data_IF_346183362568
#
_entry.id   IF_346183362568
#
_cell.length_a   1.000
_cell.length_b   1.000
_cell.length_c   1.000
_cell.angle_alpha   90.00
_cell.angle_beta   90.00
_cell.angle_gamma   90.00
#
_symmetry.space_group_name_H-M   'P 1'
#
loop_
_entity.id
_entity.type
_entity.pdbx_description
1 polymer ?
#
# COMPACT_ATOMS: atom_id res chain seq x y z
N UNK A 1 21.00 2.05 -20.18
CA UNK A 1 19.40 2.32 -20.18
C UNK A 1 18.41 1.40 -20.83
N UNK A 2 17.53 0.74 -20.01
CA UNK A 2 17.33 1.46 -18.37
C UNK A 2 16.90 0.40 -17.60
N UNK A 3 17.54 0.34 -16.39
CA UNK A 3 17.03 -0.42 -15.21
C UNK A 3 15.98 0.22 -14.38
N UNK A 4 14.99 0.15 -14.79
CA UNK A 4 13.91 0.62 -13.88
C UNK A 4 14.40 2.50 -13.68
N UNK A 5 14.97 2.86 -15.04
CA UNK A 5 15.91 3.81 -14.52
C UNK A 5 15.12 4.98 -14.16
N UNK A 6 15.89 5.48 -12.86
CA UNK A 6 16.42 5.08 -12.10
C UNK A 6 15.24 4.74 -10.67
N UNK A 7 14.72 3.80 -10.46
CA UNK A 7 13.59 3.51 -9.95
C UNK A 7 12.31 4.47 -9.37
N UNK A 8 12.04 5.61 -10.53
CA UNK A 8 11.19 7.12 -10.52
C UNK A 8 11.94 7.36 -12.02
N UNK A 9 13.39 8.16 -11.44
CA UNK A 9 14.44 7.90 -10.70
C UNK A 9 13.99 8.27 -9.38
N UNK A 10 14.24 6.76 -8.59
CA UNK A 10 13.55 6.28 -6.98
C UNK A 10 12.20 6.77 -6.33
N UNK A 11 11.38 6.64 -6.80
CA UNK A 11 9.56 7.20 -6.13
C UNK A 11 8.42 8.54 -6.31
N UNK A 12 8.59 9.08 -7.74
CA UNK A 12 7.87 10.64 -7.99
C UNK A 12 9.23 12.12 -8.32
N UNK A 13 9.55 13.29 -7.52
CA UNK A 13 10.57 13.97 -7.28
C UNK A 13 12.07 13.07 -6.60
N UNK A 14 12.23 13.56 -5.02
CA UNK A 14 12.42 12.61 -3.99
C UNK A 14 10.92 12.67 -2.71
N UNK A 15 10.57 13.20 -2.31
CA UNK A 15 9.06 13.89 -2.65
C UNK A 15 8.84 15.46 -2.87
N UNK A 16 8.49 16.26 -4.12
CA UNK A 16 8.09 17.21 -4.40
C UNK A 16 6.97 17.63 -5.04
N UNK A 17 6.10 18.76 -4.94
CA UNK A 17 5.31 18.74 -6.03
C UNK A 17 5.23 19.28 -7.15
N UNK A 18 4.81 19.21 -8.50
CA UNK A 18 4.55 20.19 -9.38
C UNK A 18 3.78 18.98 -10.57
N UNK A 19 2.99 20.17 -11.13
CA UNK A 19 1.90 19.74 -12.04
C UNK A 19 0.33 19.23 -11.32
N UNK A 20 0.10 20.22 -10.14
CA UNK A 20 -1.40 19.96 -10.30
C UNK A 20 -2.33 20.74 -10.99
N UNK A 21 -2.94 20.17 -11.76
CA UNK A 21 -4.24 20.53 -12.53
C UNK A 21 -4.60 19.41 -12.69
N UNK A 22 -6.55 19.38 -12.59
CA UNK A 22 -7.09 18.39 -12.88
C UNK A 22 -8.34 18.86 -14.34
N UNK A 23 -8.14 17.73 -14.84
CA UNK A 23 -9.28 18.32 -15.85
C UNK A 23 -9.90 16.66 -15.86
N UNK A 24 -11.58 17.08 -15.47
CA UNK A 24 -12.57 16.25 -15.64
C UNK A 24 -12.67 15.18 -16.82
N UNK A 25 -12.38 13.83 -16.76
CA UNK A 25 -13.15 13.23 -17.95
C UNK A 25 -14.09 12.05 -16.96
N UNK A 26 -15.07 12.06 -18.04
CA UNK A 26 -16.20 11.15 -17.67
C UNK A 26 -16.18 9.27 -17.48
N UNK A 27 -16.82 8.80 -16.74
CA UNK A 27 -16.71 7.54 -16.27
C UNK A 27 -17.53 6.84 -18.40
N UNK A 28 -16.82 5.67 -18.68
CA UNK A 28 -17.82 4.58 -18.67
C UNK A 28 -17.77 3.34 -18.83
N UNK A 29 -18.48 2.01 -18.64
CA UNK A 29 -18.16 1.06 -18.65
C UNK A 29 -18.10 0.04 -19.48
N UNK A 30 -16.95 -1.23 -19.58
CA UNK A 30 -17.62 -2.06 -19.86
C UNK A 30 -16.66 -3.13 -20.08
N UNK A 31 -16.21 -3.91 -18.77
CA UNK A 31 -15.33 -5.18 -19.59
C UNK A 31 -15.43 -6.10 -18.01
N UNK A 32 -17.27 -6.67 -17.28
CA UNK A 32 -16.87 -7.20 -16.24
C UNK A 32 -16.23 -8.63 -16.11
N UNK A 33 -14.86 -8.84 -16.27
CA UNK A 33 -14.07 -9.89 -15.75
C UNK A 33 -13.17 -9.56 -14.35
N UNK A 34 -14.02 -9.89 -13.31
CA UNK A 34 -13.35 -9.27 -12.27
C UNK A 34 -12.28 -10.32 -11.45
N UNK A 35 -11.31 -10.23 -12.09
CA UNK A 35 -9.94 -11.37 -11.41
C UNK A 35 -9.48 -10.38 -9.93
N UNK A 36 -10.54 -10.97 -9.06
CA UNK A 36 -9.97 -10.23 -8.11
C UNK A 36 -8.20 -10.86 -7.78
N UNK A 37 -7.53 -9.72 -7.77
CA UNK A 37 -6.00 -9.48 -7.64
C UNK A 37 -6.03 -9.95 -6.09
N UNK A 38 -6.29 -10.88 -5.88
CA UNK A 38 -5.48 -10.93 -3.87
C UNK A 38 -4.47 -11.86 -3.95
N UNK A 39 -3.88 -12.09 -4.45
CA UNK A 39 -2.43 -12.60 -4.67
C UNK A 39 -1.55 -12.43 -3.17
N UNK A 40 -0.99 -11.13 -3.40
CA UNK A 40 -0.50 -10.40 -1.87
C UNK A 40 -1.64 -9.88 -0.76
N UNK A 41 -3.02 -10.23 -0.81
CA UNK A 41 -3.55 -9.94 0.60
C UNK A 41 -2.52 -9.87 2.01
N UNK A 42 -3.01 -9.41 2.75
CA UNK A 42 -2.56 -9.37 4.03
C UNK A 42 -2.28 -10.29 4.94
N UNK A 43 -3.07 -11.58 4.61
CA UNK A 43 -2.52 -12.95 5.69
C UNK A 43 -1.98 -13.83 4.04
N UNK A 44 -1.24 -13.18 3.24
CA UNK A 44 -0.72 -14.28 2.18
C UNK A 44 0.55 -14.72 2.65
N UNK A 45 1.02 -16.12 2.25
CA UNK A 45 2.07 -16.96 2.42
C UNK A 45 3.15 -16.12 2.08
N UNK A 46 3.09 -15.38 0.74
CA UNK A 46 3.40 -14.73 -0.14
C UNK A 46 4.45 -13.61 0.78
N UNK A 47 4.05 -13.23 1.79
CA UNK A 47 4.78 -12.03 2.43
C UNK A 47 5.80 -12.74 3.15
N UNK A 48 5.55 -14.26 3.34
CA UNK A 48 6.28 -14.98 4.52
C UNK A 48 7.42 -15.88 4.30
N UNK A 49 7.50 -15.84 2.57
CA UNK A 49 8.31 -17.23 2.04
C UNK A 49 9.51 -16.65 1.14
N UNK A 50 9.96 -17.33 0.65
CA UNK A 50 10.74 -16.65 -0.28
C UNK A 50 10.72 -17.75 -2.01
N UNK A 51 9.57 -17.71 -1.98
CA UNK A 51 8.99 -17.95 -3.72
C UNK A 51 8.58 -17.08 -4.84
N UNK A 52 9.07 -17.19 -5.65
CA UNK A 52 9.06 -16.78 -6.78
C UNK A 52 7.77 -16.51 -7.08
N UNK A 53 7.21 -15.24 -8.04
CA UNK A 53 5.67 -15.56 -8.64
C UNK A 53 5.57 -14.88 -9.97
N UNK A 54 5.46 -15.23 -10.96
CA UNK A 54 5.40 -14.31 -12.32
C UNK A 54 6.34 -13.46 -12.53
N UNK A 55 7.19 -13.80 -12.94
CA UNK A 55 8.63 -13.41 -13.15
C UNK A 55 8.86 -12.20 -14.24
N UNK A 56 8.22 -12.65 -15.20
CA UNK A 56 8.27 -11.85 -16.48
C UNK A 56 7.42 -10.48 -16.16
N UNK A 57 6.82 -9.94 -15.18
CA UNK A 57 6.08 -8.74 -14.97
C UNK A 57 7.38 -7.97 -14.46
N UNK A 58 8.25 -8.82 -14.54
CA UNK A 58 9.86 -7.82 -13.17
C UNK A 58 10.80 -7.24 -14.83
N UNK A 59 10.08 -7.51 -16.31
CA UNK A 59 10.74 -7.20 -17.05
C UNK A 59 10.29 -6.31 -17.66
N UNK A 60 9.05 -5.88 -17.41
CA UNK A 60 8.09 -4.58 -18.07
C UNK A 60 7.98 -3.74 -17.21
N UNK A 61 7.95 -3.07 -15.68
CA UNK A 61 8.30 -2.47 -15.09
C UNK A 61 6.72 -1.62 -15.27
N UNK A 62 5.87 -1.33 -13.67
CA UNK A 62 4.59 -0.43 -13.55
C UNK A 62 3.40 -1.15 -14.57
N UNK A 63 3.89 -2.24 -14.84
CA UNK A 63 2.34 -2.88 -15.44
C UNK A 63 1.39 -3.34 -14.60
N UNK A 64 0.19 -4.02 -14.81
CA UNK A 64 -0.73 -4.70 -14.20
C UNK A 64 -0.49 -6.05 -13.74
N UNK A 65 0.64 -6.97 -13.88
CA UNK A 65 1.00 -7.61 -13.71
C UNK A 65 1.29 -8.16 -12.05
N UNK A 66 0.70 -8.81 -11.14
CA UNK A 66 0.92 -9.14 -10.13
C UNK A 66 2.55 -10.24 -9.98
N UNK A 67 3.71 -9.76 -9.26
CA UNK A 67 5.13 -10.15 -9.52
C UNK A 67 5.92 -10.45 -7.63
N UNK A 68 6.21 -11.43 -7.62
CA UNK A 68 7.09 -11.38 -6.76
C UNK A 68 8.83 -12.02 -7.05
N UNK A 69 9.61 -10.99 -7.27
CA UNK A 69 11.10 -11.07 -7.23
C UNK A 69 11.92 -11.41 -6.12
N UNK A 70 13.44 -12.30 -6.53
CA UNK A 70 14.51 -12.55 -5.53
C UNK A 70 14.42 -11.57 -4.93
N UNK A 71 14.65 -10.25 -5.47
CA UNK A 71 14.90 -8.91 -4.75
C UNK A 71 14.52 -8.94 -3.93
N UNK A 72 13.08 -9.57 -3.28
CA UNK A 72 11.94 -9.09 -2.03
C UNK A 72 12.66 -10.02 -0.64
N UNK A 73 13.67 -10.84 -1.15
CA UNK A 73 14.66 -11.61 0.12
C UNK A 73 16.30 -11.74 -0.06
N UNK A 74 16.81 -10.83 -1.13
CA UNK A 74 18.28 -11.35 -1.24
C UNK A 74 18.84 -9.99 -1.71
N UNK A 75 17.87 -8.91 -1.44
CA UNK A 75 18.63 -7.19 -1.39
C UNK A 75 18.33 -6.58 -0.47
N UNK A 76 19.57 -5.76 0.38
CA UNK A 76 19.81 -5.35 1.26
C UNK A 76 19.37 -3.72 0.76
N UNK A 77 19.03 -3.08 1.83
CA UNK A 77 18.47 -1.98 1.13
C UNK A 77 18.65 -0.50 2.52
N UNK A 78 18.35 0.83 2.13
CA UNK A 78 18.47 1.97 3.24
C UNK A 78 17.05 2.77 2.80
N UNK A 79 16.28 2.87 1.42
CA UNK A 79 15.38 3.05 1.61
C UNK A 79 14.44 2.09 0.82
N UNK A 80 12.74 2.12 0.73
CA UNK A 80 11.28 1.24 0.30
C UNK A 80 10.80 2.72 -0.33
N UNK A 81 10.36 2.34 -1.84
CA UNK A 81 9.74 3.16 -2.73
C UNK A 81 8.27 2.19 -2.96
N UNK A 82 7.13 2.99 -2.39
CA UNK A 82 5.89 2.75 -2.29
C UNK A 82 5.59 3.58 -3.52
N UNK A 83 4.92 2.96 -4.53
CA UNK A 83 3.79 3.16 -5.59
C UNK A 83 2.27 2.70 -5.87
N UNK A 84 1.44 3.66 -6.41
CA UNK A 84 0.06 3.14 -6.69
C UNK A 84 -0.14 3.60 -7.72
N UNK A 85 -0.54 2.55 -8.74
CA UNK A 85 -1.53 3.27 -10.08
C UNK A 85 -2.77 3.22 -9.86
N UNK A 86 -3.45 4.23 -10.26
CA UNK A 86 -5.09 4.74 -10.14
C UNK A 86 -5.54 5.43 -10.80
N UNK A 87 -6.59 4.88 -11.91
CA UNK A 87 -7.21 5.70 -12.89
C UNK A 87 -6.02 5.68 -14.14
N UNK A 88 -5.09 5.30 -14.36
CA UNK A 88 -4.14 5.44 -15.16
C UNK A 88 -2.81 6.17 -14.46
N UNK A 89 -3.05 7.20 -13.30
CA UNK A 89 -1.88 7.83 -12.73
C UNK A 89 -1.35 7.19 -12.03
N UNK A 90 0.40 7.37 -11.89
CA UNK A 90 1.10 6.45 -10.84
C UNK A 90 1.54 7.68 -10.05
N UNK A 91 1.19 7.13 -8.44
CA UNK A 91 1.62 8.08 -7.57
C UNK A 91 2.61 7.23 -6.34
N UNK A 92 3.71 7.86 -5.67
CA UNK A 92 4.51 7.57 -5.08
C UNK A 92 4.92 8.04 -3.66
N UNK A 93 5.46 7.47 -2.72
CA UNK A 93 6.30 8.02 -1.89
C UNK A 93 7.61 6.92 -1.34
N UNK A 94 8.01 7.78 0.12
CA UNK A 94 9.49 6.81 0.42
C UNK A 94 9.54 6.56 1.71
N UNK A 95 9.55 5.65 1.82
CA UNK A 95 10.36 5.39 3.50
C UNK A 95 12.05 4.99 3.38
N UNK A 96 12.33 5.92 4.36
CA UNK A 96 13.90 5.86 4.65
C UNK A 96 13.92 4.42 6.17
N UNK A 97 14.65 3.88 5.45
CA UNK A 97 13.86 2.27 6.34
C UNK A 97 15.43 1.39 5.97
N UNK A 98 16.81 1.10 6.93
CA UNK A 98 17.47 -0.14 6.39
C UNK A 98 16.80 -1.40 7.15
N UNK A 99 17.33 -2.34 5.84
CA UNK A 99 17.39 -3.78 5.95
C UNK A 99 17.88 -4.57 5.04
N UNK A 100 17.55 -6.18 5.46
CA UNK A 100 18.85 -6.39 5.07
C UNK A 100 17.95 -7.24 3.58
N UNK A 101 16.71 -7.07 3.34
CA UNK A 101 15.50 -7.47 2.72
C UNK A 101 13.87 -6.89 3.02
N UNK A 102 12.99 -7.20 2.10
CA UNK A 102 11.73 -6.82 2.30
C UNK A 102 11.24 -8.23 3.60
N UNK A 103 11.56 -9.60 3.53
CA UNK A 103 11.44 -10.54 3.64
C UNK A 103 11.85 -10.14 5.29
N UNK A 104 12.85 -10.01 5.66
CA UNK A 104 13.44 -9.62 6.82
C UNK A 104 12.58 -8.79 7.85
N UNK A 105 11.97 -7.49 7.05
CA UNK A 105 11.52 -6.43 7.20
C UNK A 105 10.02 -6.69 8.00
N UNK A 106 9.12 -7.89 7.36
CA UNK A 106 7.65 -8.10 7.18
C UNK A 106 7.90 -9.33 7.55
N UNK A 107 8.28 -10.49 7.35
CA UNK A 107 8.16 -12.08 7.03
C UNK A 107 7.95 -12.24 8.80
N UNK A 108 8.25 -11.98 9.61
CA UNK A 108 8.05 -12.37 11.32
C UNK A 108 6.81 -11.99 12.14
N UNK A 109 6.11 -10.87 10.54
CA UNK A 109 4.28 -10.82 11.43
C UNK A 109 4.33 -9.49 12.45
N UNK A 110 5.82 -8.99 12.56
CA UNK A 110 5.93 -8.29 13.97
C UNK A 110 5.75 -6.21 13.21
N UNK A 111 4.89 -5.65 14.11
CA UNK A 111 4.60 -4.72 13.75
C UNK A 111 6.25 -3.41 14.14
N UNK A 112 6.08 -3.01 12.91
CA UNK A 112 7.67 -1.91 12.85
C UNK A 112 7.17 -0.56 12.41
N UNK A 113 7.07 0.22 13.14
CA UNK A 113 6.88 1.89 12.68
C UNK A 113 7.66 2.82 11.56
N UNK A 114 6.54 3.42 11.05
CA UNK A 114 7.33 4.68 10.36
C UNK A 114 6.80 5.97 10.45
N UNK A 115 7.44 7.13 10.44
CA UNK A 115 7.06 8.46 10.50
C UNK A 115 6.91 9.41 9.49
N UNK A 116 6.26 8.61 8.51
CA UNK A 116 5.76 9.40 7.26
C UNK A 116 4.77 11.04 7.68
N UNK A 117 3.83 10.53 8.55
CA UNK A 117 2.58 11.10 8.72
C UNK A 117 1.46 10.52 7.96
N UNK A 118 0.51 10.86 8.26
CA UNK A 118 -0.95 10.90 7.76
C UNK A 118 -1.03 11.39 6.33
N UNK A 119 -0.83 12.49 5.81
CA UNK A 119 -0.45 13.36 4.82
C UNK A 119 0.17 12.57 3.71
N UNK A 120 1.34 12.22 4.12
CA UNK A 120 2.55 11.74 3.15
C UNK A 120 1.65 9.87 2.17
N UNK A 121 0.71 9.48 3.22
CA UNK A 121 0.22 8.07 2.78
C UNK A 121 -0.89 8.36 1.62
N UNK A 122 -1.48 9.85 2.20
CA UNK A 122 -2.43 10.44 1.36
C UNK A 122 -2.02 10.91 0.18
N UNK A 123 -0.99 10.95 -0.03
CA UNK A 123 -0.34 11.19 -1.69
C UNK A 123 -0.14 10.45 -2.46
N UNK A 124 0.00 8.85 -1.94
CA UNK A 124 -0.30 7.75 -3.15
C UNK A 124 -1.73 8.00 -3.51
N UNK A 125 -2.70 8.05 -2.82
CA UNK A 125 -4.14 8.15 -3.47
C UNK A 125 -4.94 9.65 -3.95
N UNK A 126 -4.00 10.43 -3.87
CA UNK A 126 -4.05 11.84 -4.28
C UNK A 126 -5.58 12.61 -3.67
N UNK A 127 -6.30 13.65 -4.45
CA UNK A 127 -7.05 14.05 -4.16
C UNK A 127 -8.70 13.40 -3.50
N UNK A 128 -8.41 12.00 -4.39
CA UNK A 128 -9.82 11.16 -3.36
C UNK A 128 -9.56 10.83 -1.64
N UNK A 129 -8.34 10.99 -1.53
CA UNK A 129 -7.53 10.08 -0.15
C UNK A 129 -8.46 10.40 1.00
N UNK A 130 -8.75 9.51 1.75
CA UNK A 130 -9.23 9.80 2.69
C UNK A 130 -8.80 8.15 3.99
N UNK A 131 -9.44 8.96 5.13
CA UNK A 131 -9.14 8.08 6.48
C UNK A 131 -9.54 8.85 7.43
N UNK A 132 -10.36 8.08 8.55
CA UNK A 132 -10.48 8.46 9.44
C UNK A 132 -10.15 9.32 10.46
N UNK A 133 -10.16 10.05 11.68
CA UNK A 133 -9.22 11.15 11.76
C UNK A 133 -8.32 10.58 13.11
N UNK A 134 -8.54 9.80 13.92
CA UNK A 134 -7.81 9.96 15.19
C UNK A 134 -6.46 8.89 15.28
N UNK A 135 -6.99 7.57 14.83
CA UNK A 135 -5.47 6.70 14.70
C UNK A 135 -5.08 6.94 13.51
N UNK A 136 -3.72 6.86 13.82
CA UNK A 136 -2.29 6.91 12.46
C UNK A 136 -1.51 5.82 12.71
N UNK A 137 -1.79 4.86 12.93
CA UNK A 137 -0.68 3.47 12.89
C UNK A 137 0.07 3.13 11.80
N UNK A 138 1.17 3.65 11.58
CA UNK A 138 1.72 3.42 10.40
C UNK A 138 3.26 2.77 10.66
N UNK A 139 2.78 1.93 9.24
CA UNK A 139 4.59 1.05 8.86
C UNK A 139 4.40 -0.04 7.99
N UNK A 140 5.29 -1.23 8.84
CA UNK A 140 5.23 -2.44 8.73
C UNK A 140 4.20 -3.77 9.18
N UNK A 141 3.28 -4.40 8.93
CA UNK A 141 2.26 -5.38 9.71
C UNK A 141 1.19 -4.68 10.81
N UNK A 142 1.16 -3.43 10.14
CA UNK A 142 0.52 -2.20 10.78
C UNK A 142 -1.35 -3.29 10.95
N UNK A 143 -2.00 -3.53 12.41
CA UNK A 143 -3.23 -4.36 12.23
C UNK A 143 -3.46 -3.57 13.44
N UNK A 144 -4.58 -3.84 13.56
CA UNK A 144 -5.16 -3.64 15.10
C UNK A 144 -5.65 -4.24 16.26
N UNK A 145 -4.62 -4.83 16.25
CA UNK A 145 -4.43 -6.91 17.05
C UNK A 145 -4.42 -6.40 18.63
N UNK A 146 -4.28 -5.05 19.11
CA UNK A 146 -3.60 -5.18 19.84
C UNK A 146 -5.12 -4.81 21.17
N UNK A 147 -6.36 -5.68 20.98
CA UNK A 147 -7.28 -5.52 21.97
C UNK A 147 -8.64 -7.17 21.36
N UNK A 148 -8.38 -8.07 21.95
CA UNK A 148 -8.97 -9.14 21.92
C UNK A 148 -10.66 -9.14 21.86
N UNK A 149 -11.04 -7.96 22.26
CA UNK A 149 -12.67 -7.49 21.88
C UNK A 149 -13.21 -6.83 20.61
N UNK A 150 -11.76 -6.20 19.91
CA UNK A 150 -12.14 -6.31 18.28
C UNK A 150 -11.70 -7.82 17.60
N UNK A 151 -12.95 -7.64 16.59
CA UNK A 151 -12.54 -9.10 16.02
C UNK A 151 -11.11 -9.01 15.17
N UNK A 152 -10.85 -10.09 14.98
CA UNK A 152 -9.70 -9.74 13.38
C UNK A 152 -9.58 -9.73 12.61
N UNK A 153 -11.05 -9.10 12.11
CA UNK A 153 -11.36 -8.83 10.68
C UNK A 153 -11.52 -6.61 10.80
N UNK A 154 -10.76 -6.41 11.15
CA UNK A 154 -10.64 -5.01 11.45
C UNK A 154 -9.26 -4.63 10.24
N UNK A 155 -9.28 -3.10 10.15
CA UNK A 155 -8.09 -2.77 8.64
C UNK A 155 -6.55 -3.31 9.51
N UNK A 156 -6.18 -3.39 8.36
CA UNK A 156 -4.35 -4.15 8.18
C UNK A 156 -3.89 -3.83 7.25
N UNK A 157 -2.64 -3.63 7.07
CA UNK A 157 -1.64 -3.39 5.92
C UNK A 157 -0.07 -3.72 6.06
N UNK A 158 0.27 -4.70 5.18
CA UNK A 158 1.85 -5.32 5.46
C UNK A 158 2.64 -4.31 5.24
N UNK A 159 2.54 -3.56 4.08
CA UNK A 159 2.96 -1.73 4.62
C UNK A 159 1.85 -0.65 4.55
N UNK A 160 1.87 0.28 5.33
CA UNK A 160 0.61 1.09 4.87
C UNK A 160 0.41 1.91 6.77
N UNK A 161 -0.96 2.70 6.14
CA UNK A 161 -1.38 3.71 7.48
C UNK A 161 -2.95 3.19 7.86
N UNK A 162 -3.34 2.72 9.13
CA UNK A 162 -4.78 1.99 9.88
C UNK A 162 -5.20 3.60 10.47
N UNK A 163 -6.26 3.83 10.66
CA UNK A 163 -7.49 4.76 11.23
C UNK A 163 -8.29 4.54 11.45
N UNK A 164 -8.58 5.30 12.88
CA UNK A 164 -10.28 5.04 12.98
C UNK A 164 -10.91 6.44 14.01
N UNK A 165 -11.79 6.98 14.14
CA UNK A 165 -12.62 8.19 15.02
C UNK A 165 -11.78 8.03 16.44
N UNK A 166 -11.44 6.80 16.77
CA UNK A 166 -11.07 6.69 18.30
C UNK A 166 -9.77 6.30 18.97
N UNK A 167 -9.32 7.47 20.10
CA UNK A 167 -8.13 7.71 20.50
C UNK A 167 -6.82 6.53 20.74
N UNK A 168 -7.37 5.49 20.07
CA UNK A 168 -6.92 4.17 20.05
C UNK A 168 -6.49 3.31 18.68
N UNK A 169 -5.57 3.02 18.49
CA UNK A 169 -5.74 1.93 17.25
C UNK A 169 -6.13 0.51 17.34
N UNK A 170 -7.36 0.26 17.94
CA UNK A 170 -7.45 -1.29 18.17
C UNK A 170 -8.92 -1.48 17.54
N UNK A 171 -9.89 -0.59 16.92
CA UNK A 171 -11.03 -0.61 16.05
C UNK A 171 -10.70 -0.41 14.72
N UNK A 172 -9.53 0.00 13.91
CA UNK A 172 -9.53 0.49 12.63
C UNK A 172 -10.57 -0.02 11.59
N UNK A 173 -10.73 1.02 10.74
CA UNK A 173 -11.72 0.63 9.45
C UNK A 173 -11.37 1.91 8.77
N UNK A 174 -10.48 2.12 8.95
CA UNK A 174 -9.90 2.87 7.28
C UNK A 174 -8.61 2.58 7.24
N UNK A 175 -8.04 2.67 5.83
CA UNK A 175 -6.14 2.46 5.88
C UNK A 175 -5.87 3.01 4.56
N UNK A 176 -4.49 2.67 4.21
CA UNK A 176 -4.08 3.02 3.13
C UNK A 176 -2.95 2.18 2.80
N UNK A 177 -2.24 1.41 1.82
CA UNK A 177 -1.48 0.73 1.74
C UNK A 177 -1.19 -0.47 0.45
N UNK A 178 -0.17 -1.51 1.00
CA UNK A 178 -0.23 -2.45 0.62
C UNK A 178 -0.38 -3.85 1.10
N UNK A 179 -0.18 -4.73 0.69
CA UNK A 179 -0.73 -6.31 1.33
C UNK A 179 -1.94 -6.05 2.19
N UNK A 180 -3.04 -5.06 1.97
CA UNK A 180 -3.74 -4.65 2.81
C UNK A 180 -4.98 -6.24 3.14
N UNK A 181 -5.96 -5.73 3.89
CA UNK A 181 -7.28 -6.87 4.62
C UNK A 181 -7.95 -5.98 5.66
N UNK A 182 -9.10 -6.97 5.74
CA UNK A 182 -9.52 -6.22 6.53
C UNK A 182 -11.29 -5.48 6.49
N UNK A 183 -12.26 -5.16 7.44
CA UNK A 183 -13.28 -4.72 7.50
C UNK A 183 -12.66 -2.84 6.89
N UNK A 184 -13.21 -2.36 6.30
CA UNK A 184 -14.65 -2.42 5.56
C UNK A 184 -14.26 -3.68 3.93
N UNK A 185 -13.55 -3.66 3.93
CA UNK A 185 -13.60 -4.40 2.13
C UNK A 185 -12.00 -5.43 2.49
N UNK A 186 -12.87 -6.68 2.90
CA UNK A 186 -11.33 -7.80 2.58
C UNK A 186 -10.64 -8.00 1.82
N UNK A 187 -11.22 -7.81 0.59
CA UNK A 187 -10.79 -8.25 -0.87
C UNK A 187 -10.32 -6.96 -1.78
N UNK A 188 -10.21 -5.61 -1.00
CA UNK A 188 -8.75 -4.66 -1.72
C UNK A 188 -7.98 -5.35 -0.47
N UNK A 189 -6.83 -5.14 -1.70
CA UNK A 189 -5.62 -5.74 -1.19
C UNK A 189 -4.25 -4.62 -1.68
N UNK A 190 -4.94 -3.32 -2.13
CA UNK A 190 -3.70 -2.50 -2.19
C UNK A 190 -4.86 -1.02 -2.74
N UNK A 191 -4.77 0.04 -1.81
CA UNK A 191 -5.61 0.81 -2.75
C UNK A 191 -5.53 1.98 -1.11
N UNK A 192 -6.60 2.32 -1.11
CA UNK A 192 -7.53 3.26 -0.29
C UNK A 192 -8.62 3.05 0.36
N UNK A 193 -9.27 2.49 1.57
CA UNK A 193 -10.19 2.00 2.19
C UNK A 193 -10.69 2.93 3.44
N UNK A 194 -11.88 3.25 3.21
CA UNK A 194 -12.66 3.84 4.72
C UNK A 194 -14.19 3.69 4.67
N UNK A 195 -14.71 3.35 5.66
CA UNK A 195 -16.33 3.63 6.61
C UNK A 195 -16.20 4.56 7.58
N UNK A 196 -17.16 4.91 8.16
CA UNK A 196 -17.74 5.87 9.37
C UNK A 196 -16.56 6.66 9.34
N UNK A 197 -17.68 8.04 8.38
CA UNK A 197 -16.65 9.65 8.50
C UNK A 197 -15.58 9.84 8.30
N UNK A 198 -14.88 8.80 7.54
CA UNK A 198 -13.14 9.23 6.79
C UNK A 198 -13.30 10.60 6.29
N UNK A 199 -12.24 11.40 6.59
CA UNK A 199 -12.01 12.46 6.30
C UNK A 199 -12.34 13.34 5.06
N UNK A 200 -12.53 12.72 3.77
CA UNK A 200 -13.52 13.26 2.95
C UNK A 200 -14.34 12.18 2.45
N UNK A 201 -15.11 11.45 3.26
CA UNK A 201 -16.41 10.49 3.09
C UNK A 201 -15.90 9.18 3.12
N UNK A 202 -16.69 8.07 3.11
CA UNK A 202 -16.12 6.91 3.04
C UNK A 202 -15.81 6.42 1.43
N UNK A 203 -14.49 5.73 1.02
CA UNK A 203 -13.65 5.40 0.37
C UNK A 203 -13.82 3.67 0.11
N UNK A 204 -13.91 2.77 -1.02
CA UNK A 204 -13.24 1.98 -1.90
C UNK A 204 -12.62 2.11 -3.10
N UNK A 205 -10.74 2.23 -2.99
CA UNK A 205 -10.32 2.58 -4.00
C UNK A 205 -9.11 1.17 -4.15
N UNK A 206 -9.33 0.65 -5.44
CA UNK A 206 -8.41 -0.27 -5.65
C UNK A 206 -7.32 0.79 -6.11
N UNK A 207 -5.69 -0.05 -6.07
CA UNK A 207 -4.46 0.67 -7.16
C UNK A 207 -3.76 -0.96 -7.26
N UNK A 208 -3.21 -0.65 -8.21
CA UNK A 208 -2.04 -1.21 -8.72
C UNK A 208 -0.68 -1.08 -7.67
N UNK A 209 -0.06 -1.90 -7.22
CA UNK A 209 0.54 -1.93 -6.01
C UNK A 209 2.15 -2.22 -6.34
N UNK A 210 3.09 -1.22 -6.21
CA UNK A 210 4.51 -1.32 -6.24
C UNK A 210 5.18 -0.96 -5.15
N UNK A 211 6.50 -1.92 -4.79
CA UNK A 211 7.68 -1.88 -3.66
C UNK A 211 8.75 -2.06 -4.79
N UNK A 212 9.78 -1.15 -4.23
CA UNK A 212 11.26 -1.51 -4.76
C UNK A 212 12.07 -0.76 -3.48
N UNK A 213 13.36 -0.86 -3.70
CA UNK A 213 14.13 -0.86 -2.40
C UNK A 213 15.70 -0.82 -3.55
N UNK A 214 16.60 0.10 -2.31
CA UNK A 214 18.19 0.54 -2.76
C UNK A 214 18.73 0.97 -1.13
#
# INVERSE_FOLDING_TARGET
MNLALGIRLWCELLSSDKYSVPEEFRKNKSSHHFYIVNTFHFNSTYWEDKKKFHLQGGKTGFDSNETKLPTYWSTSFSKICLGMRIAGQLRFIVINKKADSLYSLIADGKYRDTSLGRNMWKKLTGPSASLQPNCNKEGFNADAYDDPRFNKDKSKARIGIIGNEQNNCKSCDSRIGFGTGGYPQEDNTCGNVVKHKGDRGDRNINAMGYIMVQ
#
